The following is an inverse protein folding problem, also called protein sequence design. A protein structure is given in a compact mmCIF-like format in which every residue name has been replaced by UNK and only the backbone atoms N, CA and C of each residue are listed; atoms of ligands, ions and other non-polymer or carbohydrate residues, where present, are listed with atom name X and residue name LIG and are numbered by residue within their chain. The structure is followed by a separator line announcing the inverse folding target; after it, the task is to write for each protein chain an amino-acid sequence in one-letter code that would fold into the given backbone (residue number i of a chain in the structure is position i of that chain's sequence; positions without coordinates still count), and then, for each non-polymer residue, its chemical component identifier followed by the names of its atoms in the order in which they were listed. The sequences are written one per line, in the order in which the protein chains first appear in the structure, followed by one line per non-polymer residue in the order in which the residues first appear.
data_IF_754450102024
#
_entry.id   IF_754450102024
#
_cell.length_a   1.000
_cell.length_b   1.000
_cell.length_c   1.000
_cell.angle_alpha   90.00
_cell.angle_beta   90.00
_cell.angle_gamma   90.00
#
_symmetry.space_group_name_H-M   'P 1'
#
loop_
_entity.id
_entity.type
_entity.pdbx_description
1 polymer ?
#
# COMPACT_ATOMS: atom_id res chain seq x y z
N UNK A 1 -6.59 -18.18 6.65
CA UNK A 1 -6.35 -16.64 6.37
C UNK A 1 -4.59 -15.78 6.86
N UNK A 2 -4.71 -15.65 8.44
CA UNK A 2 -3.91 -15.37 9.22
C UNK A 2 -2.40 -15.47 8.77
N UNK A 3 -2.05 -16.73 8.37
CA UNK A 3 -1.24 -17.43 7.61
C UNK A 3 -0.77 -16.62 6.16
N UNK A 4 -1.82 -16.60 5.90
CA UNK A 4 -1.73 -15.56 4.16
C UNK A 4 -1.41 -14.44 3.56
N UNK A 5 -1.64 -13.74 5.32
CA UNK A 5 -1.32 -12.45 5.04
C UNK A 5 0.09 -12.21 5.86
N UNK A 6 0.68 -12.52 6.94
CA UNK A 6 1.71 -13.25 7.28
C UNK A 6 3.12 -13.24 6.45
N UNK A 7 2.18 -14.47 5.23
CA UNK A 7 3.35 -14.92 4.09
C UNK A 7 3.47 -13.77 2.99
N UNK A 8 2.63 -12.73 2.86
CA UNK A 8 2.77 -11.51 1.97
C UNK A 8 3.86 -10.57 2.97
N UNK A 9 3.59 -10.45 4.32
CA UNK A 9 4.50 -9.41 5.06
C UNK A 9 6.03 -9.94 5.23
N UNK A 10 5.91 -11.23 4.98
CA UNK A 10 7.55 -11.90 5.02
C UNK A 10 8.02 -11.51 3.56
N UNK A 11 7.25 -11.61 2.54
CA UNK A 11 8.22 -11.02 0.89
C UNK A 11 9.26 -9.91 1.27
N UNK A 12 8.64 -8.79 2.27
CA UNK A 12 9.38 -7.94 2.46
C UNK A 12 10.44 -8.12 3.46
N UNK A 13 10.53 -9.29 4.08
CA UNK A 13 11.97 -9.86 4.80
C UNK A 13 13.04 -9.69 4.31
N UNK A 14 13.41 -10.13 2.79
CA UNK A 14 14.91 -9.65 1.73
C UNK A 14 15.36 -8.31 2.24
N UNK A 15 14.35 -7.94 2.17
CA UNK A 15 14.56 -5.92 1.71
C UNK A 15 15.27 -5.58 2.72
N UNK A 16 15.32 -5.65 4.51
CA UNK A 16 16.03 -5.70 5.47
C UNK A 16 16.64 -6.61 6.21
N UNK A 17 16.70 -8.41 6.12
CA UNK A 17 17.88 -8.98 5.86
C UNK A 17 18.82 -9.04 5.04
N UNK A 18 18.90 -9.41 3.87
CA UNK A 18 19.52 -9.32 2.56
C UNK A 18 19.64 -8.10 1.24
N UNK A 19 20.06 -6.98 2.00
CA UNK A 19 19.91 -5.70 1.40
C UNK A 19 21.11 -6.12 0.04
N UNK A 20 22.18 -6.66 -0.17
CA UNK A 20 22.87 -6.76 -0.81
C UNK A 20 21.85 -8.26 -2.19
N UNK A 21 21.15 -8.90 -2.02
CA UNK A 21 20.44 -9.42 -2.86
C UNK A 21 19.16 -8.40 -3.52
N UNK A 22 18.72 -7.61 -2.87
CA UNK A 22 17.63 -6.24 -3.24
C UNK A 22 18.35 -5.10 -3.92
N UNK A 23 19.61 -4.84 -3.32
CA UNK A 23 20.56 -3.28 -4.24
C UNK A 23 21.73 -4.06 -4.57
N UNK A 24 22.02 -3.93 -6.01
CA UNK A 24 23.13 -3.94 -6.51
C UNK A 24 24.17 -2.72 -6.00
N UNK A 25 23.76 -1.41 -5.75
CA UNK A 25 23.92 -0.47 -5.37
C UNK A 25 23.02 0.27 -4.11
N UNK A 26 23.44 0.07 -3.17
CA UNK A 26 22.91 1.02 -2.43
C UNK A 26 22.26 2.85 -2.34
N UNK A 27 21.77 3.51 -2.48
CA UNK A 27 19.92 2.88 -2.64
C UNK A 27 19.67 2.99 -3.93
N UNK A 28 20.27 3.43 -5.20
CA UNK A 28 19.86 3.43 -6.15
C UNK A 28 19.71 2.61 -7.42
N UNK A 29 20.04 1.31 -6.81
CA UNK A 29 20.23 -0.04 -7.79
C UNK A 29 19.49 -1.04 -7.24
N UNK A 30 18.00 -0.97 -7.40
CA UNK A 30 17.11 -2.11 -7.12
C UNK A 30 17.37 -3.04 -8.38
N UNK A 31 17.52 -4.64 -7.69
CA UNK A 31 17.14 -5.38 -8.49
C UNK A 31 16.36 -5.95 -9.16
N UNK A 32 16.14 -6.70 -9.85
CA UNK A 32 14.57 -7.40 -10.34
C UNK A 32 13.71 -7.51 -8.77
N UNK A 33 14.40 -8.57 -7.85
CA UNK A 33 13.94 -8.56 -7.04
C UNK A 33 13.40 -7.19 -6.06
N UNK A 34 14.32 -6.25 -5.70
CA UNK A 34 14.25 -5.72 -5.28
C UNK A 34 12.95 -4.26 -5.41
N UNK A 35 12.92 -4.36 -7.18
CA UNK A 35 11.82 -3.61 -7.78
C UNK A 35 10.34 -3.98 -7.61
N UNK A 36 10.31 -5.70 -7.69
CA UNK A 36 9.04 -6.52 -7.38
C UNK A 36 8.80 -6.15 -5.94
N UNK A 37 9.48 -6.02 -5.03
CA UNK A 37 8.97 -5.58 -3.62
C UNK A 37 8.73 -4.51 -3.37
N UNK A 38 8.88 -3.45 -3.91
CA UNK A 38 8.81 -1.93 -4.33
C UNK A 38 7.11 -1.96 -4.78
N UNK A 39 7.22 -2.58 -6.13
CA UNK A 39 5.94 -2.17 -6.06
C UNK A 39 4.96 -2.76 -5.84
N UNK A 40 5.06 -3.73 -4.54
CA UNK A 40 4.37 -4.57 -3.95
C UNK A 40 3.69 -3.52 -2.92
N UNK A 41 4.54 -2.98 -2.60
CA UNK A 41 4.44 -2.00 -1.09
C UNK A 41 3.62 -0.45 -1.52
N UNK A 42 4.27 0.01 -3.20
CA UNK A 42 3.44 1.02 -3.32
C UNK A 42 1.98 0.83 -4.14
N UNK A 43 1.59 -0.56 -4.49
CA UNK A 43 0.25 -1.01 -4.63
C UNK A 43 -0.64 -0.97 -3.38
N UNK A 44 -0.07 -1.61 -2.31
CA UNK A 44 -0.42 -1.87 -1.28
C UNK A 44 -0.92 -0.31 0.00
N UNK A 45 0.43 0.49 -0.26
CA UNK A 45 -0.33 1.84 0.18
C UNK A 45 -0.89 2.82 -0.61
N UNK A 46 -1.15 2.78 -1.76
CA UNK A 46 -2.38 3.42 -2.54
C UNK A 46 -3.40 2.27 -2.27
N UNK A 47 -3.84 1.18 -2.25
CA UNK A 47 -4.63 0.90 -1.83
C UNK A 47 -5.54 1.31 -0.71
N UNK A 48 -4.53 1.49 0.35
CA UNK A 48 -5.17 2.21 2.08
C UNK A 48 -5.12 3.44 2.03
N UNK A 49 -4.63 4.29 0.93
CA UNK A 49 -4.71 5.51 0.79
C UNK A 49 -6.42 5.94 -0.38
N UNK A 50 -6.64 5.00 -1.30
CA UNK A 50 -7.79 4.66 -2.03
C UNK A 50 -8.77 4.54 -1.13
N UNK A 51 -8.69 3.77 -0.23
CA UNK A 51 -9.54 2.97 0.70
C UNK A 51 -10.33 4.34 1.89
N UNK A 52 -9.04 5.03 2.26
CA UNK A 52 -9.59 6.44 2.61
C UNK A 52 -10.08 7.17 2.32
N UNK A 53 -9.93 7.58 1.17
CA UNK A 53 -10.47 8.29 0.03
C UNK A 53 -11.59 8.00 -0.07
N UNK A 54 -12.58 7.06 -0.36
CA UNK A 54 -13.83 6.76 -0.95
C UNK A 54 -14.56 6.69 0.13
N UNK A 55 -14.07 6.39 1.77
CA UNK A 55 -14.95 6.55 2.24
C UNK A 55 -15.05 7.65 2.83
N UNK A 56 -14.25 8.93 2.83
CA UNK A 56 -14.49 9.98 2.96
C UNK A 56 -15.22 10.52 1.86
N UNK A 57 -15.52 10.23 0.71
CA UNK A 57 -17.11 10.84 0.01
C UNK A 57 -17.73 10.22 0.21
N UNK A 58 -17.96 9.17 0.53
CA UNK A 58 -19.16 8.50 1.03
C UNK A 58 -19.78 9.48 2.20
N UNK A 59 -19.04 9.49 3.16
CA UNK A 59 -19.14 10.58 4.08
C UNK A 59 -19.95 12.13 3.81
N UNK A 60 -18.92 12.50 2.83
CA UNK A 60 -19.21 13.81 2.44
C UNK A 60 -20.51 13.70 1.42
N UNK A 61 -20.87 12.85 0.71
CA UNK A 61 -22.24 13.25 -0.11
C UNK A 61 -23.52 12.95 0.67
N UNK A 62 -23.27 11.79 1.95
CA UNK A 62 -24.59 11.32 2.72
C UNK A 62 -24.68 13.05 3.29
N UNK A 63 -23.37 13.79 3.88
CA UNK A 63 -24.01 14.82 4.76
C UNK A 63 -24.64 15.88 3.77
N UNK A 64 -24.10 15.75 1.84
CA UNK A 64 -24.93 16.81 0.98
C UNK A 64 -26.50 16.30 0.64
N UNK A 65 -26.75 15.59 0.85
CA UNK A 65 -28.08 14.83 0.73
C UNK A 65 -29.16 15.21 2.12
N UNK A 66 -28.61 15.33 3.26
CA UNK A 66 -29.50 15.63 4.54
C UNK A 66 -29.52 16.90 4.68
N UNK A 67 -28.55 17.97 4.13
CA UNK A 67 -28.32 19.42 3.65
C UNK A 67 -29.34 19.86 3.02
N UNK A 68 -29.37 19.39 1.72
CA UNK A 68 -30.41 19.59 0.24
C UNK A 68 -32.19 19.10 1.17
N UNK A 69 -32.19 18.05 1.73
CA UNK A 69 -33.51 18.06 2.27
C UNK A 69 -34.11 18.74 3.33
N UNK A 70 -33.20 19.59 3.67
CA UNK A 70 -33.17 20.68 4.87
C UNK A 70 -33.98 22.04 4.35
N UNK A 71 -33.79 22.66 3.07
CA UNK A 71 -33.60 23.43 2.47
C UNK A 71 -35.31 23.36 1.64
#
# INVERSE_FOLDING_TARGET
MLLLFLHMVCTFTPFIFFPKETFHYMPYGLTLVGQYIMKNIIIVAAGIVLWKTEREKEANQHFSEMALSRE
#
